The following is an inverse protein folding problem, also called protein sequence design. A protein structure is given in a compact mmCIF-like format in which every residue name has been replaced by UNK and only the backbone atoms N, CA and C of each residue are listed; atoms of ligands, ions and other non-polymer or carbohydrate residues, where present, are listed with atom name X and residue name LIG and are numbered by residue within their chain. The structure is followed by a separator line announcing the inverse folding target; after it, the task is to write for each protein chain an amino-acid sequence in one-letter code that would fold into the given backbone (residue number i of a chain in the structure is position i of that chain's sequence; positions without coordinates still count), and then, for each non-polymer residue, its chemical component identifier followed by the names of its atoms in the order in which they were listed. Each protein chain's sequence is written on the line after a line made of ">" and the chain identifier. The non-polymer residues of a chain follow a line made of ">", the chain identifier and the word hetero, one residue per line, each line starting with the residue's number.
data_IF_470556673415
#
_entry.id   IF_470556673415
#
_cell.length_a   1.000
_cell.length_b   1.000
_cell.length_c   1.000
_cell.angle_alpha   90.00
_cell.angle_beta   90.00
_cell.angle_gamma   90.00
#
_symmetry.space_group_name_H-M   'P 1'
#
loop_
_entity.id
_entity.type
_entity.pdbx_description
1 polymer ?
#
# COMPACT_ATOMS: atom_id res chain seq x y z
N UNK A 1 10.13 -13.52 -11.06
CA UNK A 1 8.90 -13.34 -10.93
C UNK A 1 8.30 -14.97 -10.23
N UNK A 2 7.90 -14.63 -8.56
CA UNK A 2 7.95 -15.74 -7.84
C UNK A 2 6.23 -16.54 -8.29
N UNK A 3 6.54 -17.74 -8.47
CA UNK A 3 5.07 -18.51 -8.50
C UNK A 3 5.36 -19.65 -7.46
N UNK A 4 4.30 -20.33 -6.74
CA UNK A 4 3.24 -20.99 -6.25
C UNK A 4 2.54 -21.91 -7.25
N UNK A 5 3.18 -23.26 -7.30
CA UNK A 5 1.82 -24.30 -8.15
C UNK A 5 1.56 -25.17 -7.32
N UNK A 6 0.37 -25.25 -6.80
CA UNK A 6 -0.90 -26.07 -6.02
C UNK A 6 -1.88 -26.71 -6.91
N UNK A 7 -1.15 -27.95 -6.28
CA UNK A 7 -1.96 -29.31 -7.11
C UNK A 7 -2.89 -29.83 -5.87
N UNK A 8 -3.75 -29.99 -5.79
CA UNK A 8 -4.28 -31.04 -4.76
C UNK A 8 -5.70 -31.93 -5.40
N UNK A 9 -5.02 -33.25 -4.97
CA UNK A 9 -6.07 -34.46 -5.96
C UNK A 9 -6.84 -34.96 -4.62
N UNK A 10 -8.09 -34.85 -4.78
CA UNK A 10 -9.38 -35.21 -3.83
C UNK A 10 -10.03 -36.68 -4.48
N UNK A 11 -9.54 -37.55 -4.16
CA UNK A 11 -9.97 -39.06 -4.16
C UNK A 11 -11.41 -39.14 -3.48
N UNK A 12 -12.53 -39.16 -4.72
CA UNK A 12 -13.71 -39.04 -4.65
C UNK A 12 -14.41 -40.44 -5.42
N UNK A 13 -15.71 -41.12 -4.65
CA UNK A 13 -16.21 -42.09 -5.03
C UNK A 13 -17.11 -41.70 -5.99
N UNK A 14 -17.36 -43.08 -6.86
CA UNK A 14 -17.89 -42.95 -8.39
C UNK A 14 -19.53 -42.12 -8.78
N UNK A 15 -19.83 -42.42 -7.12
CA UNK A 15 -21.14 -41.38 -6.85
C UNK A 15 -20.97 -40.05 -6.46
N UNK A 16 -19.90 -39.43 -6.09
CA UNK A 16 -19.90 -38.11 -5.50
C UNK A 16 -19.62 -37.20 -6.51
N UNK A 17 -20.02 -36.10 -6.55
CA UNK A 17 -20.04 -35.33 -7.38
C UNK A 17 -19.85 -33.64 -7.07
N UNK A 18 -18.70 -33.10 -7.28
CA UNK A 18 -18.35 -31.62 -7.21
C UNK A 18 -19.62 -30.51 -8.01
N UNK A 19 -19.79 -29.50 -7.19
CA UNK A 19 -20.23 -28.77 -7.49
C UNK A 19 -19.75 -27.48 -8.06
N UNK A 20 -19.05 -27.28 -6.58
CA UNK A 20 -18.56 -26.01 -6.01
C UNK A 20 -17.35 -26.10 -5.66
N UNK A 21 -15.94 -25.39 -5.30
CA UNK A 21 -15.25 -25.20 -4.30
C UNK A 21 -14.61 -23.83 -3.95
N UNK A 22 -14.60 -23.87 -2.57
CA UNK A 22 -14.08 -23.02 -1.84
C UNK A 22 -12.91 -23.53 -1.19
N UNK A 23 -12.11 -22.35 -1.79
CA UNK A 23 -10.45 -23.09 -1.48
C UNK A 23 -10.09 -21.21 -0.24
N UNK A 24 -9.79 -21.38 0.67
CA UNK A 24 -8.87 -20.70 1.46
C UNK A 24 -7.25 -21.33 1.65
N UNK A 25 -6.40 -20.15 1.20
CA UNK A 25 -5.11 -20.43 1.20
C UNK A 25 -4.57 -19.52 1.96
N UNK A 26 -3.56 -19.81 3.34
CA UNK A 26 -2.94 -18.84 3.93
C UNK A 26 -1.69 -18.90 3.77
N UNK A 27 -0.85 -17.39 3.80
CA UNK A 27 0.63 -17.20 3.56
C UNK A 27 0.95 -16.10 4.23
N UNK A 28 2.20 -16.58 4.56
CA UNK A 28 3.24 -15.66 5.66
C UNK A 28 3.22 -14.46 5.01
N UNK A 29 3.25 -13.41 5.12
CA UNK A 29 3.40 -12.20 4.25
C UNK A 29 4.75 -10.81 4.71
N UNK A 30 5.81 -10.64 4.44
CA UNK A 30 7.24 -10.37 5.32
C UNK A 30 8.01 -9.04 4.30
N UNK A 31 7.58 -7.76 4.89
CA UNK A 31 8.39 -6.73 4.34
C UNK A 31 9.48 -6.56 4.71
N UNK A 32 10.70 -5.69 4.73
CA UNK A 32 11.94 -6.03 5.67
C UNK A 32 12.89 -3.88 5.18
N UNK A 33 12.58 -3.69 4.00
CA UNK A 33 12.97 -2.44 3.79
C UNK A 33 12.92 -0.99 3.72
N UNK A 34 11.90 -0.79 3.56
CA UNK A 34 11.09 0.70 4.36
C UNK A 34 10.41 0.47 5.14
N UNK A 35 9.56 -0.22 5.30
CA UNK A 35 9.01 -0.56 6.86
C UNK A 35 9.16 -2.22 7.09
N UNK A 36 8.82 -2.56 8.23
CA UNK A 36 9.23 -4.05 8.70
C UNK A 36 7.98 -4.28 9.11
N UNK A 37 7.33 -5.29 8.17
CA UNK A 37 5.73 -5.01 8.80
C UNK A 37 5.54 -6.92 7.78
N UNK A 38 4.94 -7.65 9.32
CA UNK A 38 4.50 -8.98 9.09
C UNK A 38 3.23 -8.91 9.24
N UNK A 39 2.56 -9.71 8.40
CA UNK A 39 1.49 -10.62 8.86
C UNK A 39 0.94 -11.92 7.75
N UNK A 40 -0.15 -12.68 8.78
CA UNK A 40 -0.33 -13.37 8.25
C UNK A 40 -1.43 -13.21 7.10
N UNK A 41 -1.74 -13.52 5.74
CA UNK A 41 -2.22 -13.24 4.58
C UNK A 41 -2.46 -14.00 3.93
N UNK A 42 -3.75 -13.78 3.37
CA UNK A 42 -5.47 -15.10 2.63
C UNK A 42 -5.05 -15.02 1.23
N UNK A 43 -5.16 -16.23 0.32
CA UNK A 43 -6.19 -15.80 -1.00
C UNK A 43 -7.29 -16.92 -0.45
N UNK A 44 -8.74 -15.95 -0.83
CA UNK A 44 -9.42 -16.71 -1.21
C UNK A 44 -10.19 -17.11 -2.56
N UNK A 45 -10.66 -18.28 -2.99
CA UNK A 45 -11.36 -18.47 -4.26
C UNK A 45 -12.45 -19.38 -4.39
N UNK A 46 -13.46 -18.77 -4.83
CA UNK A 46 -14.79 -19.39 -4.63
C UNK A 46 -14.92 -19.46 -6.44
N UNK A 47 -15.60 -20.85 -6.43
CA UNK A 47 -16.03 -21.03 -7.60
C UNK A 47 -17.58 -22.43 -7.82
N UNK A 48 -18.39 -21.83 -8.30
CA UNK A 48 -19.59 -22.98 -8.43
C UNK A 48 -19.74 -23.02 -9.68
N UNK A 49 -20.33 -23.84 -10.29
CA UNK A 49 -20.91 -24.22 -11.55
C UNK A 49 -22.39 -25.50 -11.30
N UNK A 50 -22.62 -25.13 -12.37
CA UNK A 50 -24.67 -26.05 -12.32
C UNK A 50 -24.16 -27.80 -12.78
N UNK A 51 -22.92 -28.05 -13.49
CA UNK A 51 -22.32 -29.56 -14.11
C UNK A 51 -21.05 -29.99 -12.92
N UNK A 52 -21.41 -30.85 -12.61
CA UNK A 52 -20.25 -32.08 -12.08
C UNK A 52 -19.08 -31.87 -12.78
N UNK A 53 -18.00 -31.14 -12.34
CA UNK A 53 -16.58 -30.83 -12.39
C UNK A 53 -15.86 -32.17 -12.50
N UNK A 54 -14.83 -32.34 -13.08
CA UNK A 54 -13.35 -32.94 -13.04
C UNK A 54 -12.27 -32.55 -12.25
N UNK A 55 -12.19 -31.52 -13.00
CA UNK A 55 -10.69 -30.34 -12.56
C UNK A 55 -11.42 -28.80 -12.49
N UNK A 56 -10.71 -27.98 -11.42
CA UNK A 56 -10.56 -26.94 -11.62
C UNK A 56 -9.30 -26.20 -11.55
N UNK A 57 -8.98 -25.34 -12.80
CA UNK A 57 -7.94 -24.58 -13.02
C UNK A 57 -7.86 -23.50 -12.82
N UNK A 58 -6.66 -22.31 -11.82
CA UNK A 58 -7.32 -21.47 -11.33
C UNK A 58 -5.25 -20.63 -11.50
N UNK A 59 -5.54 -19.28 -11.96
CA UNK A 59 -4.05 -18.84 -12.36
C UNK A 59 -4.21 -17.31 -12.00
N UNK A 60 -3.98 -16.64 -10.82
CA UNK A 60 -4.52 -15.74 -10.31
C UNK A 60 -2.87 -15.12 -10.43
N UNK A 61 -3.05 -13.77 -9.67
CA UNK A 61 -2.10 -13.08 -9.02
C UNK A 61 -2.39 -13.00 -7.69
N UNK A 62 -1.32 -13.12 -6.58
CA UNK A 62 -1.76 -12.67 -5.10
C UNK A 62 -1.12 -11.40 -5.02
N UNK A 63 -1.89 -10.36 -5.29
CA UNK A 63 -1.53 -8.72 -4.90
C UNK A 63 -2.23 -8.48 -3.27
N UNK A 64 -1.31 -7.45 -2.78
CA UNK A 64 -1.26 -6.60 -1.47
C UNK A 64 -2.51 -5.46 -1.88
N UNK A 65 -3.11 -5.55 -1.08
CA UNK A 65 -4.64 -4.15 -1.41
C UNK A 65 -4.10 -4.23 0.39
N UNK A 66 -4.08 -2.64 0.14
CA UNK A 66 -3.93 -1.38 1.59
C UNK A 66 -5.05 -0.36 1.59
N UNK A 67 -5.67 -0.38 2.55
CA UNK A 67 -6.39 0.74 3.05
C UNK A 67 -5.33 1.74 3.49
N UNK A 68 -4.76 1.80 4.14
CA UNK A 68 -4.17 2.66 4.38
C UNK A 68 -2.08 2.28 4.68
N UNK A 69 -1.97 3.10 4.99
CA UNK A 69 -0.29 3.40 3.99
C UNK A 69 0.44 2.59 5.06
N UNK A 70 1.26 1.97 5.15
CA UNK A 70 2.25 1.39 6.48
C UNK A 70 2.98 2.74 6.73
N UNK A 71 3.38 2.23 8.00
CA UNK A 71 4.35 3.10 9.01
C UNK A 71 5.56 3.25 8.55
N UNK A 72 6.76 4.26 8.48
CA UNK A 72 7.61 4.09 7.69
C UNK A 72 8.47 3.92 9.35
N UNK A 73 9.57 3.08 8.73
CA UNK A 73 10.30 1.98 10.08
C UNK A 73 9.24 1.26 11.41
N UNK A 74 9.81 0.68 12.01
CA UNK A 74 9.44 0.27 12.83
C UNK A 74 8.84 -1.40 12.36
N UNK A 75 8.81 -1.99 13.59
CA UNK A 75 7.87 -3.72 13.16
C UNK A 75 6.40 -3.25 13.77
N UNK A 76 5.81 -3.58 13.09
CA UNK A 76 4.17 -3.75 12.49
C UNK A 76 3.77 -5.24 12.34
N UNK A 77 3.69 -5.87 13.20
CA UNK A 77 3.17 -7.27 13.93
C UNK A 77 1.37 -6.84 13.83
N UNK A 78 0.87 -6.18 13.62
CA UNK A 78 -0.83 -6.00 14.34
C UNK A 78 -1.27 -7.13 13.23
N UNK A 79 -1.25 -7.99 12.51
CA UNK A 79 -1.43 -8.69 11.60
C UNK A 79 -0.89 -9.75 11.51
N UNK A 80 0.45 -10.24 12.12
CA UNK A 80 1.08 -11.30 12.30
C UNK A 80 -0.17 -12.45 13.87
N UNK A 81 -0.87 -13.11 13.29
CA UNK A 81 -2.27 -13.58 14.12
C UNK A 81 -2.61 -14.46 13.08
N UNK A 82 -3.17 -15.86 13.51
CA UNK A 82 -3.69 -16.59 12.55
C UNK A 82 -4.59 -16.33 12.35
N UNK A 83 -4.83 -16.21 10.60
CA UNK A 83 -6.18 -16.00 9.73
C UNK A 83 -7.26 -16.95 10.58
N UNK A 84 -7.02 -17.93 10.63
CA UNK A 84 -8.08 -19.37 10.99
C UNK A 84 -7.38 -19.73 12.49
N UNK A 85 -8.08 -19.82 13.77
CA UNK A 85 -7.74 -19.66 14.92
C UNK A 85 -8.34 -20.99 15.36
N UNK A 86 -6.75 -22.04 14.80
CA UNK A 86 -7.23 -23.52 15.05
C UNK A 86 -7.10 -24.00 16.91
N UNK A 87 -7.08 -22.84 17.46
CA UNK A 87 -7.32 -23.50 18.94
C UNK A 87 -8.69 -22.77 19.28
N UNK A 88 -9.71 -22.30 18.81
CA UNK A 88 -10.95 -22.00 19.38
C UNK A 88 -11.74 -22.93 19.78
N UNK A 89 -12.20 -22.97 20.69
CA UNK A 89 -13.65 -24.20 21.01
C UNK A 89 -14.32 -23.61 20.17
N UNK A 90 -14.89 -22.70 19.38
CA UNK A 90 -15.93 -21.98 19.04
C UNK A 90 -16.16 -22.40 17.72
N UNK A 91 -17.74 -23.16 17.23
CA UNK A 91 -17.39 -23.61 15.42
C UNK A 91 -17.72 -21.63 14.94
N UNK A 92 -18.17 -21.38 15.72
CA UNK A 92 -18.00 -19.69 14.95
C UNK A 92 -17.03 -19.37 14.33
N UNK A 93 -16.15 -19.83 15.13
CA UNK A 93 -14.60 -18.81 14.67
C UNK A 93 -13.81 -19.73 13.30
N UNK A 94 -15.03 -20.64 13.36
CA UNK A 94 -14.03 -21.79 11.66
C UNK A 94 -15.56 -21.48 10.73
N UNK A 95 -16.36 -20.49 10.72
CA UNK A 95 -17.42 -19.96 10.10
C UNK A 95 -16.67 -19.05 8.68
N UNK A 96 -16.56 -19.67 7.71
CA UNK A 96 -16.04 -19.39 6.13
C UNK A 96 -16.22 -17.62 6.29
N UNK A 97 -17.77 -17.43 6.57
CA UNK A 97 -18.45 -16.53 6.29
C UNK A 97 -17.69 -14.97 7.00
N UNK A 98 -17.33 -15.84 8.70
CA UNK A 98 -16.96 -15.15 9.26
C UNK A 98 -15.20 -14.77 9.34
N UNK A 99 -14.57 -15.87 8.91
CA UNK A 99 -13.21 -15.92 8.45
C UNK A 99 -12.93 -14.27 7.68
N UNK A 100 -13.63 -14.62 6.15
CA UNK A 100 -13.94 -13.79 5.25
C UNK A 100 -13.58 -12.37 5.52
N UNK A 101 -14.98 -12.19 6.55
CA UNK A 101 -15.10 -11.00 6.81
C UNK A 101 -14.38 -10.13 7.79
N UNK A 102 -13.88 -10.67 8.65
CA UNK A 102 -12.69 -10.45 10.02
C UNK A 102 -11.47 -10.23 8.85
N UNK A 103 -10.81 -10.74 7.75
CA UNK A 103 -10.22 -10.62 7.36
C UNK A 103 -10.27 -9.40 6.50
N UNK A 104 -11.34 -9.18 5.34
CA UNK A 104 -11.58 -7.99 4.79
C UNK A 104 -11.69 -6.58 5.38
N UNK A 105 -12.33 -6.55 7.01
CA UNK A 105 -12.45 -5.33 7.93
C UNK A 105 -10.79 -4.89 8.06
N UNK A 106 -9.61 -6.04 7.62
CA UNK A 106 -8.51 -5.00 8.04
C UNK A 106 -8.13 -4.55 7.16
N UNK A 107 -7.05 -3.24 6.94
CA UNK A 107 -6.59 -2.35 6.26
C UNK A 107 -5.63 -2.62 5.53
N UNK A 108 -4.62 -3.90 5.56
CA UNK A 108 -3.95 -4.39 4.63
C UNK A 108 -4.28 -6.18 4.48
N UNK A 109 -4.31 -6.24 3.48
CA UNK A 109 -5.02 -7.46 2.99
C UNK A 109 -4.29 -7.82 1.79
N UNK A 110 -4.46 -9.50 1.34
CA UNK A 110 -4.08 -9.71 -0.15
C UNK A 110 -5.19 -10.43 -0.75
N UNK A 111 -5.28 -10.30 -2.04
CA UNK A 111 -6.43 -10.47 -2.74
C UNK A 111 -6.19 -11.15 -3.93
N UNK A 112 -6.87 -12.63 -4.27
CA UNK A 112 -6.36 -13.26 -5.98
C UNK A 112 -6.86 -12.45 -6.90
N UNK A 113 -6.36 -11.85 -7.71
CA UNK A 113 -6.59 -10.63 -8.36
C UNK A 113 -6.40 -11.69 -9.88
N UNK A 114 -7.77 -11.40 -10.67
CA UNK A 114 -7.76 -12.10 -11.82
C UNK A 114 -7.47 -13.42 -12.14
N UNK A 115 -8.08 -14.13 -10.89
CA UNK A 115 -8.28 -15.71 -10.88
C UNK A 115 -8.66 -16.81 -11.94
N UNK A 116 -9.15 -15.95 -12.87
CA UNK A 116 -10.16 -16.90 -14.39
C UNK A 116 -10.26 -18.27 -14.28
N UNK A 117 -11.68 -18.78 -13.45
CA UNK A 117 -11.45 -20.12 -12.87
C UNK A 117 -12.38 -20.95 -14.15
N UNK A 118 -11.06 -22.26 -14.74
CA UNK A 118 -11.37 -23.10 -15.86
C UNK A 118 -12.01 -24.33 -15.03
N UNK A 119 -13.44 -24.98 -15.52
CA UNK A 119 -13.94 -25.51 -14.94
C UNK A 119 -13.52 -27.04 -16.19
N UNK A 120 -13.06 -27.95 -15.97
CA UNK A 120 -13.42 -29.04 -16.47
C UNK A 120 -14.68 -30.37 -16.24
N UNK A 121 -15.04 -30.64 -17.12
CA UNK A 121 -16.10 -31.78 -16.92
C UNK A 121 -15.71 -32.99 -17.28
N UNK A 122 -16.33 -34.26 -16.71
CA UNK A 122 -16.31 -35.07 -17.89
C UNK A 122 -14.97 -36.29 -16.47
N UNK A 123 -15.37 -36.40 -15.48
CA UNK A 123 -14.76 -37.03 -14.84
C UNK A 123 -14.80 -38.61 -14.86
N UNK A 124 -13.58 -39.43 -14.99
CA UNK A 124 -14.05 -41.21 -15.10
C UNK A 124 -14.32 -41.30 -13.59
N UNK A 125 -14.98 -42.41 -13.56
CA UNK A 125 -15.72 -43.13 -12.29
C UNK A 125 -14.99 -43.18 -11.26
N UNK A 126 -13.44 -43.68 -11.55
CA UNK A 126 -12.42 -43.83 -10.00
C UNK A 126 -11.45 -42.24 -10.47
N UNK A 127 -11.60 -41.32 -10.95
CA UNK A 127 -10.74 -40.34 -11.14
C UNK A 127 -10.72 -39.75 -9.75
N UNK A 128 -9.47 -38.62 -9.43
CA UNK A 128 -9.89 -38.21 -8.08
C UNK A 128 -10.18 -36.36 -8.85
N UNK A 129 -10.60 -35.80 -8.08
CA UNK A 129 -11.25 -34.58 -8.35
C UNK A 129 -9.67 -33.47 -8.31
N UNK A 130 -9.03 -32.55 -9.27
CA UNK A 130 -7.97 -31.81 -9.00
C UNK A 130 -7.86 -30.62 -8.95
N UNK A 131 -7.66 -29.71 -7.93
CA UNK A 131 -7.40 -28.31 -7.92
C UNK A 131 -6.31 -28.39 -8.53
N UNK A 132 -5.83 -27.28 -9.43
CA UNK A 132 -4.99 -26.77 -9.92
C UNK A 132 -4.76 -25.23 -9.58
N UNK A 133 -4.00 -24.82 -8.95
CA UNK A 133 -4.34 -23.41 -8.94
C UNK A 133 -2.35 -22.34 -9.01
N UNK A 134 -2.53 -21.97 -10.03
CA UNK A 134 -0.97 -21.58 -10.29
C UNK A 134 -1.00 -19.63 -9.65
N UNK A 135 -0.48 -19.84 -8.78
CA UNK A 135 -0.87 -18.05 -7.81
C UNK A 135 1.01 -17.38 -7.91
N UNK A 136 0.48 -16.47 -9.07
CA UNK A 136 2.20 -15.45 -8.93
C UNK A 136 2.46 -14.13 -8.17
N UNK A 137 3.41 -14.30 -7.85
CA UNK A 137 3.35 -12.65 -6.93
C UNK A 137 4.23 -12.15 -7.69
N UNK A 138 3.51 -11.06 -8.00
CA UNK A 138 3.89 -9.89 -8.65
C UNK A 138 4.71 -8.67 -7.92
N UNK A 139 5.67 -7.70 -8.53
CA UNK A 139 6.23 -6.48 -7.86
C UNK A 139 4.95 -6.13 -7.85
N UNK A 140 4.73 -4.85 -6.53
CA UNK A 140 4.19 -4.21 -6.21
C UNK A 140 4.34 -2.86 -5.74
N UNK A 141 3.60 -1.77 -5.88
CA UNK A 141 3.92 -0.57 -5.33
C UNK A 141 3.32 -0.29 -3.97
N UNK A 142 3.94 -0.33 -3.19
CA UNK A 142 3.26 -0.46 -1.44
C UNK A 142 3.54 1.31 -1.03
N UNK A 143 2.33 2.35 -0.64
CA UNK A 143 2.21 2.66 0.20
C UNK A 143 2.90 3.01 1.12
N UNK A 144 3.59 3.96 2.06
CA UNK A 144 4.03 4.01 3.14
C UNK A 144 4.02 5.35 3.85
N UNK A 145 3.58 5.74 4.97
CA UNK A 145 4.04 7.12 5.50
C UNK A 145 5.01 7.70 5.50
N UNK A 146 5.63 8.87 4.84
CA UNK A 146 6.60 9.49 5.38
C UNK A 146 7.45 9.83 6.67
N UNK A 147 8.79 9.68 7.13
CA UNK A 147 9.02 9.95 7.97
C UNK A 147 8.87 11.30 8.55
N UNK A 148 9.52 11.66 9.70
CA UNK A 148 9.96 13.15 9.82
C UNK A 148 10.70 13.97 9.27
N UNK A 149 12.06 13.20 8.97
CA UNK A 149 13.14 13.86 8.12
C UNK A 149 13.22 14.04 6.34
N UNK A 150 12.37 12.92 6.28
CA UNK A 150 11.62 12.77 4.57
C UNK A 150 10.90 14.11 4.78
N UNK A 151 9.72 14.09 5.66
CA UNK A 151 8.97 15.06 5.17
C UNK A 151 9.53 16.78 5.26
N UNK A 152 10.54 16.77 6.42
CA UNK A 152 11.30 17.89 6.33
C UNK A 152 11.97 18.48 5.17
N UNK A 153 12.70 17.22 4.01
CA UNK A 153 13.20 16.72 2.79
C UNK A 153 12.30 17.63 2.04
N UNK A 154 10.99 17.36 2.08
CA UNK A 154 10.39 17.95 0.85
C UNK A 154 9.75 19.67 1.60
N UNK A 155 9.80 19.68 2.41
CA UNK A 155 8.64 21.03 3.24
C UNK A 155 10.17 22.15 3.05
N UNK A 156 11.21 21.72 3.05
CA UNK A 156 12.01 23.10 2.67
C UNK A 156 11.90 23.79 1.10
N UNK A 157 11.98 22.57 0.37
CA UNK A 157 11.86 23.31 -0.92
C UNK A 157 10.73 24.07 -1.37
N UNK A 158 9.41 23.65 -0.64
CA UNK A 158 8.14 24.14 -0.97
C UNK A 158 8.21 25.82 0.24
N UNK A 159 9.24 25.74 1.36
CA UNK A 159 9.60 26.93 1.99
C UNK A 159 10.20 27.91 1.45
N UNK A 160 11.09 27.46 0.59
CA UNK A 160 12.09 28.76 -0.15
C UNK A 160 11.17 29.14 -1.03
N UNK A 161 10.45 27.90 -1.76
CA UNK A 161 9.91 28.70 -3.20
C UNK A 161 9.05 29.84 -2.73
N UNK A 162 8.13 29.81 -1.74
CA UNK A 162 7.00 30.65 -0.87
C UNK A 162 8.17 32.12 -0.86
N UNK A 163 9.25 31.71 0.20
CA UNK A 163 10.03 33.02 0.64
C UNK A 163 10.53 33.63 -0.40
N UNK A 164 11.07 33.35 -1.57
CA UNK A 164 11.38 33.82 -3.20
C UNK A 164 10.57 35.28 -3.30
N UNK A 165 9.14 34.94 -3.62
CA UNK A 165 8.21 35.11 -3.55
C UNK A 165 7.96 36.23 -2.78
N UNK A 166 7.84 36.15 -1.65
CA UNK A 166 7.39 37.24 -0.30
C UNK A 166 8.33 38.14 -0.45
N UNK A 167 10.15 37.58 -0.32
CA UNK A 167 11.62 38.65 -0.88
C UNK A 167 10.88 39.88 -1.49
N UNK A 168 10.62 39.37 -3.50
CA UNK A 168 10.56 39.68 -4.23
C UNK A 168 9.10 40.98 -3.91
N UNK A 169 8.32 40.52 -3.67
CA UNK A 169 7.09 41.34 -3.17
C UNK A 169 7.63 42.67 -1.89
N UNK A 170 8.03 41.98 -1.21
CA UNK A 170 8.12 42.97 0.03
C UNK A 170 9.69 44.21 -0.32
N UNK A 171 9.99 43.21 -1.75
CA UNK A 171 10.95 44.72 -1.81
C UNK A 171 10.07 45.32 -2.57
N UNK A 172 9.15 45.05 -3.66
CA UNK A 172 8.66 45.80 -4.74
C UNK A 172 7.73 47.09 -3.91
N UNK A 173 7.17 46.56 -2.70
CA UNK A 173 6.46 47.51 -1.53
C UNK A 173 7.37 48.35 -0.70
N UNK A 174 8.54 47.78 -0.36
CA UNK A 174 9.77 48.85 0.24
C UNK A 174 9.85 50.08 -1.04
N UNK A 175 10.03 49.40 -2.23
CA UNK A 175 10.46 50.46 -3.19
C UNK A 175 9.59 51.65 -3.30
N UNK A 176 8.13 51.40 -3.51
CA UNK A 176 7.03 51.68 -3.25
C UNK A 176 6.81 52.70 -2.17
N UNK A 177 6.69 52.09 -0.98
CA UNK A 177 6.58 53.30 0.45
C UNK A 177 7.79 54.17 0.58
N UNK A 178 9.14 53.89 0.20
CA UNK A 178 9.94 55.03 0.13
C UNK A 178 10.22 55.83 -1.08
N UNK A 179 9.82 55.55 -2.08
CA UNK A 179 9.23 56.28 -3.06
C UNK A 179 8.03 57.58 -2.87
N UNK A 180 7.37 57.18 -2.53
CA UNK A 180 5.71 57.76 -2.38
C UNK A 180 5.59 58.52 -0.66
N UNK A 181 7.05 58.29 0.30
CA UNK A 181 6.94 59.01 1.49
C UNK A 181 5.73 58.80 2.08
N UNK A 182 5.21 57.36 2.05
CA UNK A 182 4.26 57.26 3.18
C UNK A 182 4.79 57.09 4.52
N UNK A 183 6.00 57.02 4.71
CA UNK A 183 6.57 57.21 5.84
C UNK A 183 7.92 58.20 6.18
N UNK A 184 7.96 58.86 7.32
CA UNK A 184 9.04 60.11 7.47
C UNK A 184 10.08 59.61 7.63
N UNK A 185 10.74 59.94 6.29
CA UNK A 185 11.80 59.76 6.20
C UNK A 185 13.00 60.96 6.56
N UNK A 186 13.73 60.22 7.98
CA UNK A 186 14.78 61.85 8.14
C UNK A 186 15.97 61.41 7.51
N UNK A 187 16.60 62.10 6.45
CA UNK A 187 17.93 62.20 5.71
C UNK A 187 18.98 62.33 6.34
N UNK A 188 19.99 61.43 6.67
CA UNK A 188 20.81 61.42 7.32
C UNK A 188 22.30 62.37 6.43
N UNK A 189 22.19 63.46 7.09
CA UNK A 189 22.90 64.43 6.09
C UNK A 189 24.57 63.68 6.70
N UNK A 190 24.91 63.66 5.38
CA UNK A 190 27.06 62.90 5.75
C UNK A 190 27.28 64.23 6.05
N UNK A 191 28.15 64.61 7.09
CA UNK A 191 28.95 65.97 7.36
C UNK A 191 29.80 66.27 6.27
N UNK A 192 29.18 67.37 5.51
CA UNK A 192 30.28 68.63 4.83
C UNK A 192 31.58 69.28 5.51
N UNK A 193 32.49 68.51 6.03
CA UNK A 193 33.93 68.39 6.99
C UNK A 193 34.67 68.63 6.57
N UNK A 194 35.49 68.03 5.17
CA UNK A 194 36.18 67.92 4.84
C UNK A 194 37.35 68.08 3.14
N UNK A 195 35.99 68.89 2.69
CA UNK A 195 36.73 69.01 1.43
C UNK A 195 37.10 70.17 0.51
N UNK A 196 37.31 71.41 1.55
CA UNK A 196 37.40 73.05 1.68
C UNK A 196 39.14 73.97 2.44
N UNK A 197 40.31 73.03 2.45
CA UNK A 197 41.52 73.46 2.87
C UNK A 197 42.78 73.15 2.29
N UNK A 198 42.83 72.97 1.11
CA UNK A 198 43.71 73.03 0.22
C UNK A 198 43.49 73.82 -1.04
N UNK A 199 43.72 75.24 -1.12
CA UNK A 199 44.37 75.82 -2.28
C UNK A 199 44.31 77.63 -1.90
N UNK A 200 45.59 77.87 -1.52
CA UNK A 200 46.35 79.42 -2.25
C UNK A 200 47.01 79.95 -0.69
N UNK A 201 48.24 79.98 -1.07
CA UNK A 201 48.85 80.63 -1.01
C UNK A 201 49.85 81.25 0.71
#
# INVERSE_FOLDING_TARGET
>A
MDVLYFKLELPLQSTEQVLGVQLILTFSYQLHRMSTFEMQSMAFLQSSFAVPGSQLHVNGDLRLQQKQPLSYRGLDVRYNVSVINGTSPFAHDYDLTHIVAAYQERNVTTVLSDPNPIWLVGRAAEAPFVIDAVIRYPVEVISYQPGFWEMIKFAWIQYVSILLIFLWVFERIKIFVFQNQVVTSIPVAVPQGEIRKEHLS
#
